data_IF_279999087776
#
_entry.id   IF_279999087776
#
_cell.length_a   1.000
_cell.length_b   1.000
_cell.length_c   1.000
_cell.angle_alpha   90.00
_cell.angle_beta   90.00
_cell.angle_gamma   90.00
#
_symmetry.space_group_name_H-M   'P 1'
#
loop_
_entity.id
_entity.type
_entity.pdbx_description
1 polymer ?
#
# COMPACT_ATOMS: atom_id res chain seq x y z
N UNK A 1 -10.58 -6.95 15.22
CA UNK A 1 -10.99 -7.51 14.51
C UNK A 1 -10.76 -8.28 12.73
N UNK A 2 -11.72 -9.12 12.74
CA UNK A 2 -11.42 -10.08 10.97
C UNK A 2 -12.15 -9.44 10.90
N UNK A 3 -11.53 -9.25 9.18
CA UNK A 3 -11.99 -8.84 8.11
C UNK A 3 -12.25 -10.08 7.10
N UNK A 4 -13.85 -10.52 7.03
CA UNK A 4 -13.73 -12.52 6.30
C UNK A 4 -13.69 -11.54 4.64
N UNK A 5 -14.07 -10.56 4.02
CA UNK A 5 -13.58 -10.02 2.69
C UNK A 5 -12.65 -8.90 2.25
N UNK A 6 -12.22 -8.98 1.28
CA UNK A 6 -11.36 -7.74 0.90
C UNK A 6 -12.14 -6.15 0.94
N UNK A 7 -13.27 -6.18 0.48
CA UNK A 7 -14.52 -4.63 1.09
C UNK A 7 -14.64 -4.73 2.19
N UNK A 8 -14.35 -5.44 3.57
CA UNK A 8 -14.35 -5.37 4.74
C UNK A 8 -12.91 -4.75 5.23
N UNK A 9 -12.06 -5.26 4.97
CA UNK A 9 -11.11 -4.48 4.83
C UNK A 9 -10.76 -3.49 4.46
N UNK A 10 -10.90 -2.67 3.41
CA UNK A 10 -11.04 -1.57 2.90
C UNK A 10 -11.97 -0.56 2.95
N UNK A 11 -13.55 -0.97 3.91
CA UNK A 11 -14.06 -0.59 4.53
C UNK A 11 -13.79 -0.03 5.60
N UNK A 12 -13.01 -0.61 6.80
CA UNK A 12 -12.32 -0.41 7.84
C UNK A 12 -10.93 0.09 7.86
N UNK A 13 -9.85 0.14 6.64
CA UNK A 13 -8.92 0.35 6.55
C UNK A 13 -9.26 2.44 6.28
N UNK A 14 -10.35 2.56 5.45
CA UNK A 14 -10.96 3.53 5.22
C UNK A 14 -11.42 4.67 6.70
N UNK A 15 -11.91 4.01 7.68
CA UNK A 15 -12.34 4.33 8.68
C UNK A 15 -11.11 4.92 9.33
N UNK A 16 -10.45 4.06 10.02
CA UNK A 16 -8.83 4.26 10.00
C UNK A 16 -7.72 5.37 10.15
N UNK A 17 -7.46 5.34 8.86
CA UNK A 17 -6.64 6.19 7.79
C UNK A 17 -6.74 7.64 8.68
N UNK A 18 -8.25 8.40 8.20
CA UNK A 18 -8.26 9.46 8.56
C UNK A 18 -8.31 9.61 9.95
N UNK A 19 -8.00 8.98 11.23
CA UNK A 19 -7.87 9.50 12.30
C UNK A 19 -6.56 9.71 12.60
N UNK A 20 -5.24 8.72 12.21
CA UNK A 20 -4.15 8.88 12.35
C UNK A 20 -3.58 10.46 12.81
N UNK A 21 -3.07 10.58 14.06
CA UNK A 21 -2.34 11.84 14.28
C UNK A 21 -0.66 11.61 14.31
N UNK A 22 -0.16 10.70 14.42
CA UNK A 22 1.36 10.90 14.24
C UNK A 22 2.10 10.43 13.52
N UNK A 23 1.84 9.15 13.26
CA UNK A 23 2.36 8.47 11.66
C UNK A 23 1.11 7.44 11.36
N UNK A 24 1.58 7.46 9.99
CA UNK A 24 0.95 5.91 9.26
C UNK A 24 2.31 5.19 8.39
N UNK A 25 2.46 3.84 8.50
CA UNK A 25 3.67 3.13 7.89
C UNK A 25 2.81 2.26 7.51
N UNK A 26 2.82 2.02 5.97
CA UNK A 26 2.59 0.97 5.25
C UNK A 26 3.69 0.29 4.89
N UNK A 27 3.56 -1.44 4.27
CA UNK A 27 4.69 -1.83 3.74
C UNK A 27 3.64 -2.96 2.74
N UNK A 28 3.54 -3.15 1.67
CA UNK A 28 2.85 -3.60 0.52
C UNK A 28 3.61 -4.65 -0.78
N UNK A 29 3.01 -5.32 -0.71
CA UNK A 29 4.06 -6.24 -2.60
C UNK A 29 3.42 -5.82 -3.74
N UNK A 30 1.93 -5.51 -3.88
CA UNK A 30 1.53 -5.37 -5.37
C UNK A 30 0.69 -3.64 -4.35
N UNK A 31 0.94 -2.66 -5.25
CA UNK A 31 0.18 -1.61 -5.23
C UNK A 31 -0.55 -1.15 -7.17
N UNK A 32 -1.11 -1.07 -6.84
CA UNK A 32 -2.03 -0.21 -8.82
C UNK A 32 -2.95 0.53 -8.63
N UNK A 33 -2.79 1.58 -9.16
CA UNK A 33 -4.01 2.58 -9.39
C UNK A 33 -5.09 2.31 -9.96
N UNK A 34 -6.15 2.63 -8.96
CA UNK A 34 -7.45 2.12 -9.08
C UNK A 34 -8.41 2.71 -8.15
N UNK A 35 -9.72 2.29 -8.09
CA UNK A 35 -10.24 2.78 -6.89
C UNK A 35 -9.22 2.88 -5.47
N UNK A 36 -9.38 1.27 -5.07
CA UNK A 36 -8.86 1.07 -3.38
C UNK A 36 -7.97 2.00 -3.62
N UNK A 37 -6.75 2.37 -4.40
CA UNK A 37 -5.41 2.74 -3.89
C UNK A 37 -5.70 4.31 -4.32
N UNK A 38 -6.46 4.81 -5.20
CA UNK A 38 -6.88 6.51 -5.20
C UNK A 38 -7.25 6.73 -3.99
N UNK A 39 -8.21 6.05 -3.41
CA UNK A 39 -8.88 6.61 -2.65
C UNK A 39 -8.09 6.44 -0.83
N UNK A 40 -7.44 5.56 -0.94
CA UNK A 40 -6.13 5.15 0.53
C UNK A 40 -5.24 6.31 -0.25
N UNK A 41 -4.71 7.42 -1.53
CA UNK A 41 -3.90 7.85 -1.15
C UNK A 41 -4.54 9.40 -1.37
N UNK A 42 -5.53 9.76 -2.05
CA UNK A 42 -6.18 10.90 -1.27
C UNK A 42 -6.48 10.96 0.40
N UNK A 43 -6.74 10.18 1.29
CA UNK A 43 -6.49 9.98 2.92
C UNK A 43 -5.36 10.17 2.88
N UNK A 44 -4.16 9.39 2.85
CA UNK A 44 -2.69 9.93 2.77
C UNK A 44 -2.32 10.94 2.60
N UNK A 45 -2.48 11.75 1.19
CA UNK A 45 -2.36 13.25 1.10
C UNK A 45 -3.04 14.26 1.89
N UNK A 46 -4.26 13.80 2.55
CA UNK A 46 -4.59 14.38 3.43
C UNK A 46 -4.09 14.62 4.68
N UNK A 47 -3.70 13.98 5.34
CA UNK A 47 -2.69 13.31 6.79
C UNK A 47 -1.49 14.01 6.66
N UNK A 48 -0.81 13.58 5.91
CA UNK A 48 0.58 13.85 5.22
C UNK A 48 0.35 16.00 5.49
N UNK A 49 -0.30 16.65 4.76
CA UNK A 49 -0.81 17.67 4.48
C UNK A 49 -0.87 18.42 6.13
N UNK A 50 -1.73 17.30 6.73
CA UNK A 50 -1.93 17.68 8.22
C UNK A 50 -1.17 17.82 9.23
N UNK A 51 -0.08 17.45 8.90
CA UNK A 51 1.70 16.68 9.63
C UNK A 51 1.89 15.47 10.39
N UNK A 52 1.16 14.70 9.88
CA UNK A 52 0.84 12.88 9.90
C UNK A 52 2.12 13.04 9.48
N UNK A 53 3.46 11.96 9.69
CA UNK A 53 4.23 11.28 9.50
C UNK A 53 4.03 9.64 8.49
N UNK A 54 3.96 10.12 7.00
CA UNK A 54 3.46 8.67 6.16
C UNK A 54 4.13 8.27 5.45
N UNK A 55 4.81 6.91 5.77
CA UNK A 55 5.92 6.51 5.11
C UNK A 55 5.06 4.98 4.45
N UNK A 56 5.56 4.75 3.10
CA UNK A 56 5.31 3.81 2.63
C UNK A 56 6.39 2.95 1.68
N UNK A 57 6.46 1.41 2.00
CA UNK A 57 7.49 1.06 1.45
C UNK A 57 6.89 -0.32 0.50
N UNK A 58 7.23 -0.52 -0.72
CA UNK A 58 6.50 -1.27 -1.57
C UNK A 58 7.37 -1.85 -2.26
N UNK A 59 7.27 -3.10 -2.53
CA UNK A 59 8.18 -4.16 -3.68
C UNK A 59 8.12 -3.91 -5.37
N UNK A 60 9.28 -3.45 -5.84
CA UNK A 60 9.30 -3.43 -7.03
C UNK A 60 9.01 -4.24 -7.71
N UNK A 61 9.35 -5.87 -7.84
CA UNK A 61 8.91 -6.54 -8.47
C UNK A 61 7.45 -6.50 -8.74
N UNK A 62 6.63 -6.42 -7.58
CA UNK A 62 5.15 -6.15 -7.62
C UNK A 62 4.71 -5.24 -8.06
N UNK A 63 5.53 -4.12 -8.36
CA UNK A 63 4.45 -3.07 -9.15
C UNK A 63 5.65 -2.28 -10.26
N UNK A 64 6.05 -3.14 -10.59
CA UNK A 64 6.77 -2.67 -11.72
C UNK A 64 6.17 -2.46 -13.29
N UNK A 65 5.68 -3.69 -13.73
CA UNK A 65 4.69 -3.13 -14.42
C UNK A 65 3.06 -1.99 -13.66
N UNK A 66 2.84 -1.75 -13.03
CA UNK A 66 1.95 -1.29 -12.31
C UNK A 66 1.83 0.31 -11.64
N UNK A 67 3.15 0.68 -11.81
CA UNK A 67 3.42 1.87 -11.11
C UNK A 67 5.00 2.52 -11.89
N UNK A 68 4.28 3.58 -12.07
CA UNK A 68 5.56 4.42 -12.68
C UNK A 68 7.45 4.40 -12.03
N UNK A 69 8.39 4.81 -12.70
CA UNK A 69 9.79 4.43 -12.01
C UNK A 69 9.96 6.12 -10.71
N UNK A 70 9.34 6.64 -11.25
CA UNK A 70 8.98 8.39 -10.84
C UNK A 70 7.96 7.91 -9.56
N UNK A 71 7.28 7.14 -9.30
CA UNK A 71 6.42 7.32 -8.22
C UNK A 71 7.20 7.84 -7.09
N UNK A 72 8.27 6.92 -6.01
CA UNK A 72 8.32 7.72 -5.05
C UNK A 72 8.61 9.19 -5.56
N UNK A 73 8.79 9.79 -6.24
CA UNK A 73 9.36 11.38 -6.74
C UNK A 73 8.03 12.38 -6.86
N UNK A 74 6.74 10.96 -7.19
CA UNK A 74 5.20 11.94 -7.24
C UNK A 74 4.77 11.72 -5.88
N UNK A 75 5.14 10.43 -5.11
CA UNK A 75 4.40 10.11 -3.27
C UNK A 75 5.31 11.70 -2.61
N UNK A 76 6.42 12.18 -3.34
CA UNK A 76 7.07 12.89 -1.99
C UNK A 76 6.68 14.38 -2.39
N UNK A 77 6.19 14.79 -3.46
CA UNK A 77 5.58 15.71 -3.87
C UNK A 77 3.94 16.32 -3.07
N UNK A 78 3.83 15.25 -1.96
CA UNK A 78 2.60 15.09 -1.25
C UNK A 78 3.05 14.78 -0.02
N UNK A 79 4.41 15.23 0.18
CA UNK A 79 5.15 14.97 1.93
C UNK A 79 4.92 13.04 2.14
N UNK A 80 4.52 12.68 1.46
CA UNK A 80 4.60 10.76 1.52
C UNK A 80 6.40 10.55 1.25
N UNK A 81 6.78 9.69 2.65
CA UNK A 81 8.21 9.24 2.10
C UNK A 81 7.57 7.83 1.59
N UNK A 82 8.42 7.62 0.58
CA UNK A 82 8.28 6.32 -0.35
C UNK A 82 9.83 5.72 -0.49
N UNK A 83 9.71 4.20 -0.29
CA UNK A 83 10.52 3.61 -1.30
C UNK A 83 10.43 2.30 -1.88
N UNK A 84 11.55 2.10 -2.63
CA UNK A 84 11.21 0.60 -3.73
C UNK A 84 12.03 -0.21 -2.57
N UNK A 85 11.54 -1.68 -2.08
CA UNK A 85 11.79 -2.27 -1.80
C UNK A 85 12.53 -3.79 -2.87
N UNK A 86 14.12 -3.98 -2.81
CA UNK A 86 14.69 -4.39 -3.52
C UNK A 86 14.69 -4.28 -5.30
N UNK A 87 14.89 -3.11 -5.27
CA UNK A 87 14.64 -2.68 -6.91
C UNK A 87 15.41 -3.44 -8.09
N UNK A 88 14.72 -3.82 -8.97
CA UNK A 88 15.05 -4.64 -10.04
C UNK A 88 16.11 -4.43 -11.01
N UNK A 89 16.85 -4.79 -11.16
CA UNK A 89 18.18 -4.66 -11.85
C UNK A 89 18.90 -5.76 -13.12
N UNK A 90 19.16 -5.50 -13.46
CA UNK A 90 20.14 -6.26 -14.99
C UNK A 90 20.86 -6.85 -14.33
N UNK A 91 20.55 -8.37 -13.65
CA UNK A 91 21.33 -9.01 -12.87
C UNK A 91 20.85 -10.48 -12.52
N UNK A 92 21.73 -11.48 -12.23
CA UNK A 92 21.92 -12.91 -11.87
C UNK A 92 21.55 -13.03 -10.74
N UNK A 93 22.14 -12.27 -9.83
CA UNK A 93 22.18 -12.39 -8.31
C UNK A 93 20.64 -12.57 -7.83
N UNK A 94 21.11 -14.01 -7.16
CA UNK A 94 19.63 -14.73 -6.33
C UNK A 94 18.92 -13.84 -5.12
N UNK A 95 19.48 -12.67 -4.81
CA UNK A 95 19.04 -11.69 -3.98
C UNK A 95 17.68 -11.38 -4.38
N UNK A 96 17.78 -10.90 -5.96
CA UNK A 96 16.64 -10.71 -6.42
C UNK A 96 15.06 -11.15 -6.07
N UNK A 97 15.14 -12.66 -5.49
CA UNK A 97 14.08 -13.57 -4.99
C UNK A 97 13.57 -13.06 -3.87
N UNK A 98 14.78 -11.93 -2.99
CA UNK A 98 14.24 -11.78 -1.55
C UNK A 98 13.06 -10.85 -2.04
N UNK A 99 11.66 -11.16 -2.04
CA UNK A 99 10.28 -9.85 -2.16
C UNK A 99 10.34 -9.62 -1.02
N UNK A 100 9.59 -8.23 -0.92
CA UNK A 100 8.89 -7.93 0.46
C UNK A 100 7.23 -8.80 -0.04
N UNK A 101 7.05 -9.19 0.22
CA UNK A 101 5.38 -9.96 0.08
C UNK A 101 4.71 -9.89 1.87
N UNK A 102 4.94 -8.68 2.77
CA UNK A 102 3.94 -8.21 3.85
C UNK A 102 3.02 -7.57 3.11
N UNK A 103 1.91 -7.60 3.85
CA UNK A 103 0.73 -6.56 4.17
C UNK A 103 1.00 -6.32 4.92
N UNK A 104 0.96 -4.93 5.37
CA UNK A 104 1.00 -4.20 7.06
C UNK A 104 1.04 -2.53 6.93
N UNK A 105 -0.20 -2.32 7.69
CA UNK A 105 -0.55 -1.11 7.87
C UNK A 105 -0.99 -0.72 9.32
N UNK A 106 0.28 0.50 9.46
CA UNK A 106 0.35 1.05 11.56
C UNK A 106 0.15 2.12 10.93
N UNK A 107 -0.83 2.47 11.86
CA UNK A 107 -1.38 3.47 12.39
C UNK A 107 -1.35 4.15 13.95
N UNK A 108 -0.42 5.03 13.85
CA UNK A 108 0.11 5.62 15.65
C UNK A 108 0.57 4.39 16.21
N UNK A 109 1.06 3.29 15.94
CA UNK A 109 1.19 2.50 16.93
C UNK A 109 -0.40 1.65 17.66
N UNK A 110 -1.10 2.02 17.40
CA UNK A 110 -2.57 1.68 18.19
C UNK A 110 -3.53 1.04 16.87
N UNK A 111 -3.41 0.94 16.03
CA UNK A 111 -4.09 0.08 14.77
C UNK A 111 -3.01 -0.59 13.80
N UNK A 112 -3.10 -1.54 13.63
CA UNK A 112 -2.30 -2.61 12.56
C UNK A 112 -3.43 -3.23 11.80
N UNK A 113 -3.06 -3.67 10.65
CA UNK A 113 -3.59 -4.27 9.41
C UNK A 113 -3.15 -5.07 8.75
N UNK A 114 -2.87 -6.35 8.79
CA UNK A 114 -2.23 -7.16 8.10
C UNK A 114 -3.31 -8.67 7.20
N UNK A 115 -2.72 -8.97 6.33
CA UNK A 115 -3.47 -10.49 6.04
C UNK A 115 -2.72 -10.36 4.55
N UNK A 116 -3.56 -11.11 3.53
CA UNK A 116 -3.33 -11.39 1.95
C UNK A 116 -3.68 -10.55 1.29
N UNK A 117 -4.50 -9.35 1.56
CA UNK A 117 -4.72 -8.26 0.95
C UNK A 117 -4.15 -6.96 0.27
N UNK A 118 -3.83 -7.05 -1.22
CA UNK A 118 -2.89 -5.86 -1.49
C UNK A 118 -3.61 -4.76 -1.60
N UNK A 119 -2.92 -2.86 -2.22
CA UNK A 119 -3.60 -2.11 -2.68
C UNK A 119 -4.14 -2.28 -3.97
N UNK A 120 -4.67 -2.86 -4.64
CA UNK A 120 -5.43 -2.85 -6.15
C UNK A 120 -6.92 -3.67 -5.97
N UNK A 121 -7.18 -3.21 -7.36
CA UNK A 121 -9.12 -3.44 -7.49
C UNK A 121 -9.45 -4.66 -7.30
N UNK A 122 -8.61 -5.35 -7.73
CA UNK A 122 -8.70 -7.38 -7.92
C UNK A 122 -8.71 -7.39 -6.48
N UNK A 123 -8.50 -6.80 -5.36
CA UNK A 123 -8.61 -7.04 -3.89
C UNK A 123 -10.31 -6.77 -3.09
N UNK A 124 -10.40 -6.24 -3.83
CA UNK A 124 -11.73 -5.40 -3.55
C UNK A 124 -12.67 -5.42 -4.03
N UNK A 125 -12.39 -6.79 -5.41
CA UNK A 125 -13.97 -7.52 -6.13
C UNK A 125 -14.18 -6.56 -7.08
N UNK A 126 -13.27 -5.20 -7.25
CA UNK A 126 -13.96 -4.58 -8.32
C UNK A 126 -13.60 -4.74 -9.72
N UNK A 127 -12.58 -5.75 -9.76
CA UNK A 127 -12.29 -6.54 -10.82
C UNK A 127 -11.82 -7.86 -10.48
N UNK A 128 -13.11 -8.53 -11.07
CA UNK A 128 -12.30 -10.06 -11.36
C UNK A 128 -11.28 -10.67 -12.09
N UNK A 129 -9.90 -10.87 -10.96
CA UNK A 129 -8.69 -11.07 -11.77
C UNK A 129 -8.94 -12.59 -11.64
N UNK A 130 -8.66 -13.37 -10.47
CA UNK A 130 -8.57 -14.18 -9.75
C UNK A 130 -9.49 -15.41 -8.30
N UNK A 131 -10.84 -14.73 -9.32
CA UNK A 131 -11.93 -14.98 -8.10
C UNK A 131 -12.19 -14.41 -7.27
N UNK A 132 -13.08 -14.07 -6.28
CA UNK A 132 -13.47 -13.21 -5.12
C UNK A 132 -12.78 -13.85 -4.03
N UNK A 133 -12.24 -12.04 -3.33
CA UNK A 133 -11.34 -12.07 -2.40
C UNK A 133 -12.28 -12.27 -1.09
N UNK A 134 -11.50 -13.20 -0.32
CA UNK A 134 -11.94 -13.54 1.51
C UNK A 134 -10.87 -13.20 2.33
#
# INVERSE_FOLDING_TARGET
EYSPLGEDFFARLQQELPKAQKFIFLEYFIIEKGLMWDTVLEILKERAAAGVEVCLIYDDFGCIQRLSASYPRELAGYNIKAVLYNAMRPSMDPSLNYRDHRKICVIDGKVGFTGGINLADEYINKVERFGHWK
#
